data_IF_643130506393
#
_entry.id   IF_643130506393
#
_cell.length_a   1.000
_cell.length_b   1.000
_cell.length_c   1.000
_cell.angle_alpha   90.00
_cell.angle_beta   90.00
_cell.angle_gamma   90.00
#
_symmetry.space_group_name_H-M   'P 1'
#
loop_
_entity.id
_entity.type
_entity.pdbx_description
1 polymer ?
#
# COMPACT_ATOMS: atom_id res chain seq x y z
N UNK A 1 -1.46 9.99 -15.21
CA UNK A 1 -2.95 10.05 -14.14
C UNK A 1 -3.42 8.39 -14.73
N UNK A 2 -2.44 7.05 -13.66
CA UNK A 2 -2.97 6.12 -14.11
C UNK A 2 -4.32 5.61 -13.64
N UNK A 3 -4.96 4.64 -14.65
CA UNK A 3 -6.12 4.00 -14.37
C UNK A 3 -6.39 3.36 -13.63
N UNK A 4 -7.23 3.36 -12.17
CA UNK A 4 -7.39 2.97 -10.89
C UNK A 4 -8.29 1.64 -11.24
N UNK A 5 -7.99 0.56 -11.48
CA UNK A 5 -8.98 -0.84 -11.88
C UNK A 5 -9.82 -1.58 -10.42
N UNK A 6 -10.51 -1.37 -10.76
CA UNK A 6 -11.88 -2.44 -9.64
C UNK A 6 -10.97 -3.28 -8.72
N UNK A 7 -10.72 -3.22 -7.76
CA UNK A 7 -10.47 -4.46 -7.26
C UNK A 7 -11.00 -4.91 -5.35
N UNK A 8 -11.12 -6.05 -5.42
CA UNK A 8 -12.15 -6.60 -4.26
C UNK A 8 -13.78 -6.67 -4.46
N UNK A 9 -14.12 -6.39 -5.93
CA UNK A 9 -15.44 -6.29 -6.26
C UNK A 9 -16.18 -5.05 -6.16
N UNK A 10 -15.12 -3.96 -5.78
CA UNK A 10 -15.17 -2.32 -5.90
C UNK A 10 -15.00 -1.57 -6.80
N UNK A 11 -16.02 -0.69 -7.33
CA UNK A 11 -15.67 -0.01 -8.87
C UNK A 11 -14.31 0.82 -8.37
N UNK A 12 -13.80 1.34 -9.90
CA UNK A 12 -12.66 2.29 -9.43
C UNK A 12 -12.84 3.57 -9.00
N UNK A 13 -14.21 4.27 -8.88
CA UNK A 13 -13.87 5.16 -8.12
C UNK A 13 -13.60 5.23 -6.86
N UNK A 14 -14.12 3.79 -6.27
CA UNK A 14 -14.03 3.33 -4.53
C UNK A 14 -12.42 2.82 -4.64
N UNK A 15 -12.09 2.06 -5.49
CA UNK A 15 -11.09 1.78 -5.45
C UNK A 15 -10.30 2.83 -5.27
N UNK A 16 -9.86 4.16 -6.04
CA UNK A 16 -9.25 5.06 -5.95
C UNK A 16 -9.47 6.00 -4.38
N UNK A 17 -10.59 5.98 -4.07
CA UNK A 17 -10.69 6.66 -3.07
C UNK A 17 -10.01 5.81 -1.94
N UNK A 18 -10.19 4.94 -1.94
CA UNK A 18 -9.24 3.78 -0.75
C UNK A 18 -7.63 4.03 -0.84
N UNK A 19 -7.50 3.93 -2.33
CA UNK A 19 -5.69 4.34 -1.87
C UNK A 19 -5.40 5.71 -1.51
N UNK A 20 -6.41 6.72 -2.18
CA UNK A 20 -6.42 7.80 -1.54
C UNK A 20 -5.99 8.02 0.03
N UNK A 21 -7.07 7.36 0.63
CA UNK A 21 -7.34 7.79 1.93
C UNK A 21 -5.77 7.18 2.72
N UNK A 22 -5.37 5.72 2.41
CA UNK A 22 -4.23 4.91 2.34
C UNK A 22 -3.03 5.73 2.48
N UNK A 23 -2.81 6.55 1.15
CA UNK A 23 -1.70 7.64 1.10
C UNK A 23 -1.91 8.78 2.09
N UNK A 24 -2.90 8.56 2.51
CA UNK A 24 -3.12 10.11 3.82
C UNK A 24 -2.06 9.74 5.01
N UNK A 25 -1.41 8.73 5.25
CA UNK A 25 -0.71 7.93 6.36
C UNK A 25 0.18 8.51 6.46
N UNK A 26 0.79 9.04 7.72
CA UNK A 26 1.97 9.62 8.37
C UNK A 26 3.21 8.24 7.82
N UNK A 27 4.58 9.31 7.12
CA UNK A 27 5.46 8.30 6.64
C UNK A 27 6.93 9.44 7.13
N UNK A 28 8.22 8.39 7.95
CA UNK A 28 8.83 8.87 8.21
C UNK A 28 9.65 10.32 6.83
N UNK A 29 9.64 11.44 6.96
CA UNK A 29 10.30 12.79 5.81
C UNK A 29 9.28 12.52 4.62
N UNK A 30 8.14 11.89 4.74
CA UNK A 30 7.01 11.81 3.46
C UNK A 30 7.17 10.93 2.39
N UNK A 31 8.20 9.80 2.85
CA UNK A 31 9.02 8.88 1.86
C UNK A 31 7.46 8.50 1.25
N UNK A 32 6.42 8.26 1.76
CA UNK A 32 5.29 7.07 1.41
C UNK A 32 6.18 5.96 0.52
N UNK A 33 6.78 5.28 1.86
CA UNK A 33 7.23 3.78 0.80
C UNK A 33 6.85 2.69 1.05
N UNK A 34 5.17 3.13 0.17
CA UNK A 34 4.40 1.88 0.12
C UNK A 34 3.76 1.64 -1.36
N UNK A 35 3.74 0.69 -1.72
CA UNK A 35 3.72 0.16 -3.27
C UNK A 35 2.11 -0.54 -3.36
N UNK A 36 1.60 -0.32 -3.80
CA UNK A 36 -0.27 -0.68 -3.77
C UNK A 36 -0.10 -1.61 -5.45
N UNK A 37 -0.64 -2.82 -5.21
CA UNK A 37 -0.85 -3.69 -6.49
C UNK A 37 -2.06 -4.25 -6.11
N UNK A 38 -2.98 -4.27 -7.47
CA UNK A 38 -4.59 -4.28 -7.39
C UNK A 38 -4.73 -5.85 -7.99
N UNK A 39 -5.43 -6.19 -7.51
CA UNK A 39 -6.03 -8.04 -8.10
C UNK A 39 -7.64 -7.51 -7.94
N UNK A 40 -8.30 -8.94 -8.83
CA UNK A 40 -9.77 -9.19 -8.77
C UNK A 40 -9.98 -9.07 -7.51
N UNK A 41 -9.23 -10.15 -6.38
CA UNK A 41 -9.43 -10.72 -4.90
C UNK A 41 -9.25 -9.78 -4.01
N UNK A 42 -7.71 -9.22 -4.24
CA UNK A 42 -6.96 -8.09 -3.02
C UNK A 42 -6.47 -7.17 -3.07
N UNK A 43 -6.40 -6.36 -2.31
CA UNK A 43 -5.52 -4.99 -2.44
C UNK A 43 -4.14 -5.60 -1.51
N UNK A 44 -3.07 -5.50 -2.35
CA UNK A 44 -1.57 -5.62 -1.74
C UNK A 44 -1.06 -5.00 -1.55
N UNK A 45 -0.29 -4.45 -0.05
CA UNK A 45 0.95 -3.46 0.05
C UNK A 45 1.72 -4.36 -0.07
N UNK A 46 2.93 -3.47 -0.84
CA UNK A 46 4.08 -3.48 -0.06
C UNK A 46 5.05 -2.96 -0.08
N UNK A 47 5.99 -3.11 0.83
CA UNK A 47 6.84 -1.82 1.36
C UNK A 47 7.49 -1.40 -0.55
N UNK A 48 8.44 -0.49 -0.22
CA UNK A 48 9.19 0.11 -1.33
C UNK A 48 10.58 -0.09 -1.06
N UNK A 49 11.64 -0.69 -1.04
CA UNK A 49 13.22 -0.30 -0.50
C UNK A 49 13.79 0.66 -1.33
N UNK A 50 13.41 1.04 -2.55
CA UNK A 50 13.80 2.27 -3.28
C UNK A 50 13.76 3.35 -2.26
N UNK A 51 12.91 3.45 -1.73
CA UNK A 51 12.30 4.65 -0.65
C UNK A 51 13.18 4.52 0.72
N UNK A 52 13.59 3.50 1.23
CA UNK A 52 13.96 3.59 2.34
C UNK A 52 15.56 4.22 2.68
N UNK A 53 15.17 5.05 3.87
CA UNK A 53 16.15 6.10 4.02
C UNK A 53 17.73 5.21 4.47
N UNK A 54 18.33 5.21 4.07
CA UNK A 54 19.75 3.91 4.16
C UNK A 54 20.16 4.84 5.12
N UNK A 55 20.60 5.94 5.87
CA UNK A 55 21.53 6.09 6.42
C UNK A 55 20.41 6.64 8.06
N UNK A 56 18.93 7.26 8.22
CA UNK A 56 18.34 7.51 9.34
C UNK A 56 17.59 5.78 9.10
N UNK A 57 17.30 5.38 8.83
CA UNK A 57 16.82 3.76 9.16
C UNK A 57 16.78 2.84 7.87
N UNK A 58 18.08 2.41 8.50
CA UNK A 58 19.55 1.25 8.04
C UNK A 58 18.60 0.00 7.97
N UNK A 59 17.94 -0.33 9.31
CA UNK A 59 16.73 -1.52 9.43
C UNK A 59 15.62 -1.44 8.67
N UNK A 60 15.20 -0.37 7.87
CA UNK A 60 13.66 -0.62 7.53
C UNK A 60 12.47 -0.40 8.50
N UNK A 61 12.73 -0.27 9.59
CA UNK A 61 12.27 0.00 10.75
C UNK A 61 10.57 1.24 10.61
N UNK A 62 11.32 2.60 10.35
CA UNK A 62 10.08 2.90 10.23
C UNK A 62 9.65 2.93 9.01
N UNK A 63 10.42 2.30 7.72
CA UNK A 63 9.95 2.19 6.48
C UNK A 63 8.19 1.03 6.91
N UNK A 64 8.48 -0.12 7.48
CA UNK A 64 7.73 -0.75 7.81
C UNK A 64 6.62 -0.19 8.49
N UNK A 65 7.16 0.44 9.48
CA UNK A 65 5.75 1.45 10.43
C UNK A 65 4.81 2.12 9.69
N UNK A 66 5.53 3.15 8.45
CA UNK A 66 4.90 4.00 7.48
C UNK A 66 4.55 2.72 6.63
N UNK A 67 4.54 1.72 5.78
CA UNK A 67 3.65 0.88 5.62
C UNK A 67 2.74 -0.14 6.62
N UNK A 68 3.07 0.09 7.90
CA UNK A 68 1.57 -0.02 8.39
C UNK A 68 0.15 1.01 8.55
N UNK A 69 0.94 2.05 8.67
CA UNK A 69 0.03 3.22 8.68
C UNK A 69 -0.81 3.08 7.83
N UNK A 70 -0.48 2.97 6.85
CA UNK A 70 -1.02 3.41 5.55
C UNK A 70 -2.06 1.82 5.20
N UNK A 71 -1.51 0.90 5.57
CA UNK A 71 -2.23 -0.31 5.50
C UNK A 71 -3.54 0.36 6.87
N UNK A 72 -3.31 0.68 7.87
CA UNK A 72 -4.20 0.98 9.16
C UNK A 72 -5.27 2.03 8.17
N UNK A 73 -5.14 2.93 7.70
CA UNK A 73 -5.58 3.63 6.65
C UNK A 73 -6.85 3.26 5.56
N UNK A 74 -6.22 1.94 4.94
CA UNK A 74 -6.98 1.51 3.91
C UNK A 74 -8.01 0.48 4.50
N UNK A 75 -7.33 -0.24 6.12
CA UNK A 75 -8.52 -1.09 6.64
C UNK A 75 -9.88 0.12 6.97
N UNK A 76 -9.67 1.40 7.68
CA UNK A 76 -10.39 2.20 8.37
C UNK A 76 -11.14 2.60 7.24
N UNK A 77 -10.77 2.90 5.55
CA UNK A 77 -10.99 3.78 4.22
C UNK A 77 -12.35 2.30 4.20
N UNK A 78 -11.60 1.54 3.80
CA UNK A 78 -13.03 -0.25 3.43
C UNK A 78 -14.24 -0.60 5.10
N UNK A 79 -13.52 -0.30 6.13
CA UNK A 79 -15.10 -0.38 7.41
C UNK A 79 -15.87 0.69 6.99
N UNK A 80 -15.57 1.76 6.39
CA UNK A 80 -16.57 3.00 5.74
C UNK A 80 -17.38 2.22 5.17
N UNK A 81 -17.15 1.73 4.37
CA UNK A 81 -18.16 1.03 2.94
C UNK A 81 -18.63 -0.33 3.34
N UNK A 82 -18.21 -1.14 5.19
CA UNK A 82 -18.85 -2.08 5.12
C UNK A 82 -18.15 -2.99 4.94
N UNK A 83 -16.82 -2.90 4.47
CA UNK A 83 -16.35 -4.02 3.80
C UNK A 83 -14.86 -4.50 5.59
N UNK A 84 -15.31 -5.92 5.76
CA UNK A 84 -14.34 -6.64 6.81
C UNK A 84 -13.21 -7.12 6.07
N UNK A 85 -12.35 -6.19 6.09
CA UNK A 85 -10.94 -7.10 5.83
C UNK A 85 -10.15 -7.58 6.37
N UNK A 86 -9.99 -8.99 5.86
CA UNK A 86 -8.89 -10.04 6.16
C UNK A 86 -7.46 -9.66 6.10
N UNK A 87 -6.43 -9.23 6.83
CA UNK A 87 -5.53 -9.08 6.39
C UNK A 87 -4.42 -10.03 6.93
N UNK A 88 -3.62 -10.34 5.77
CA UNK A 88 -2.61 -11.87 5.64
C UNK A 88 -1.27 -10.67 5.89
N UNK A 89 -0.18 -11.01 6.67
CA UNK A 89 0.93 -10.65 6.63
C UNK A 89 1.90 -11.56 6.12
N UNK A 90 2.61 -11.21 5.29
CA UNK A 90 3.91 -12.30 4.53
C UNK A 90 4.84 -11.58 4.00
N UNK A 91 6.10 -11.99 3.92
CA UNK A 91 7.63 -12.24 3.42
C UNK A 91 6.97 -12.48 1.77
N UNK A 92 6.72 -11.37 1.02
CA UNK A 92 6.59 -11.67 -1.12
C UNK A 92 7.75 -11.57 -0.97
N UNK A 93 8.13 -12.97 -1.64
CA UNK A 93 9.53 -12.79 -2.80
C UNK A 93 9.75 -11.95 -3.34
N UNK A 94 10.60 -10.80 -3.72
CA UNK A 94 10.24 -9.46 -4.81
C UNK A 94 9.92 -9.79 -6.20
N UNK A 95 8.96 -9.44 -6.58
CA UNK A 95 8.65 -10.04 -8.12
C UNK A 95 9.17 -9.23 -8.93
N UNK A 96 9.81 -10.35 -10.25
CA UNK A 96 10.47 -10.26 -11.16
C UNK A 96 10.15 -8.45 -11.49
N UNK A 97 11.07 -7.90 -11.77
CA UNK A 97 11.30 -6.45 -12.27
C UNK A 97 10.67 -6.40 -13.59
N UNK A 98 9.33 -5.69 -13.53
CA UNK A 98 8.84 -5.81 -15.04
C UNK A 98 9.14 -4.01 -15.34
N UNK A 99 10.21 -3.92 -16.17
CA UNK A 99 10.75 -2.74 -16.24
C UNK A 99 11.52 -2.18 -17.56
N UNK A 100 12.12 -1.51 -18.03
CA UNK A 100 12.28 -1.81 -19.67
C UNK A 100 14.18 -1.63 -19.09
N UNK A 101 15.33 -1.76 -19.43
CA UNK A 101 16.71 -1.94 -19.08
C UNK A 101 17.42 -0.21 -19.92
#
# INVERSE_FOLDING_TARGET
MNDVPSAVGLPADKTRRLLASAGLAPSVHNTQPWRFRLTPSAIELHTDPARQLRVADPDGTELRLSCGAALFNLRMALGQLGVRPAARAGLVAPGPRTGPT
#
